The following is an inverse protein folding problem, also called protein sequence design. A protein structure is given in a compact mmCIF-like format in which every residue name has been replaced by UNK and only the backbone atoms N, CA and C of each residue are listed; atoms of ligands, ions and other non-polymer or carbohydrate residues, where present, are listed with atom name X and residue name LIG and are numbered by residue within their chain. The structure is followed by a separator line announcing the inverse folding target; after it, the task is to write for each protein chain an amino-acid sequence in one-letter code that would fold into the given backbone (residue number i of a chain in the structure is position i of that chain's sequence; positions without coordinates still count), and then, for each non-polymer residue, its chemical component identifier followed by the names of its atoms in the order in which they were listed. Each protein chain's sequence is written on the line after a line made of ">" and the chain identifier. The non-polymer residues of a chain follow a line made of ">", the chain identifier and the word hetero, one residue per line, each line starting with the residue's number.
data_IF_988684699173
#
_entry.id   IF_988684699173
#
_cell.length_a   1.000
_cell.length_b   1.000
_cell.length_c   1.000
_cell.angle_alpha   90.00
_cell.angle_beta   90.00
_cell.angle_gamma   90.00
#
_symmetry.space_group_name_H-M   'P 1'
#
loop_
_entity.id
_entity.type
_entity.pdbx_description
1 polymer ?
#
# COMPACT_ATOMS: atom_id res chain seq x y z
N UNK A 1 21.06 28.28 -15.87
CA UNK A 1 20.90 28.54 -14.23
C UNK A 1 19.69 27.53 -13.62
N UNK A 2 19.98 26.79 -12.52
CA UNK A 2 18.86 26.29 -12.06
C UNK A 2 18.54 27.29 -10.65
N UNK A 3 17.21 27.60 -11.03
CA UNK A 3 16.64 28.60 -9.90
C UNK A 3 17.07 28.20 -8.38
N UNK A 4 17.28 29.35 -7.82
CA UNK A 4 18.15 29.40 -6.58
C UNK A 4 16.87 28.73 -5.76
N UNK A 5 16.56 27.94 -4.08
CA UNK A 5 15.86 27.38 -3.52
C UNK A 5 15.13 28.05 -3.06
N UNK A 6 13.96 28.31 -2.94
CA UNK A 6 12.44 28.56 -2.82
C UNK A 6 12.36 28.65 -0.91
N UNK A 7 13.29 29.18 -0.49
CA UNK A 7 13.40 28.96 1.16
C UNK A 7 11.48 29.61 1.70
N UNK A 8 11.10 30.29 1.14
CA UNK A 8 9.54 30.83 1.27
C UNK A 8 8.77 30.19 1.11
N UNK A 9 8.17 29.43 0.26
CA UNK A 9 7.72 28.14 -0.23
C UNK A 9 7.77 27.10 0.55
N UNK A 10 9.31 26.67 0.94
CA UNK A 10 9.37 25.58 1.61
C UNK A 10 8.96 26.05 3.16
N UNK A 11 9.33 26.99 3.59
CA UNK A 11 8.76 27.32 5.42
C UNK A 11 7.50 27.12 5.30
N UNK A 12 6.63 27.40 4.31
CA UNK A 12 5.48 27.49 4.41
C UNK A 12 4.81 26.18 4.37
N UNK A 13 5.60 25.52 3.44
CA UNK A 13 4.96 24.16 3.30
C UNK A 13 5.49 23.14 4.73
N UNK A 14 6.85 22.98 5.15
CA UNK A 14 7.25 22.90 6.62
C UNK A 14 5.99 23.19 7.36
N UNK A 15 5.72 24.31 7.78
CA UNK A 15 5.14 24.52 9.05
C UNK A 15 3.50 24.23 8.63
N UNK A 16 3.15 23.83 7.45
CA UNK A 16 1.62 22.87 6.96
C UNK A 16 1.39 22.10 7.70
N UNK A 17 0.53 21.96 8.43
CA UNK A 17 0.11 20.99 9.30
C UNK A 17 -0.96 20.15 8.85
N UNK A 18 -1.06 18.56 8.58
CA UNK A 18 -2.07 17.94 8.01
C UNK A 18 -2.80 17.77 9.13
N UNK A 19 -2.17 17.24 10.34
CA UNK A 19 -2.98 16.72 11.52
C UNK A 19 -3.70 17.73 12.12
N UNK A 20 -5.16 17.46 12.02
CA UNK A 20 -5.91 18.03 13.28
C UNK A 20 -5.47 18.00 14.41
N UNK A 21 -5.32 18.41 15.50
CA UNK A 21 -5.21 18.12 16.77
C UNK A 21 -6.41 17.67 17.66
N UNK A 22 -7.84 18.55 17.21
CA UNK A 22 -8.93 17.51 17.65
C UNK A 22 -9.36 16.79 17.55
N UNK A 23 -9.30 16.81 15.82
CA UNK A 23 -9.54 14.95 15.49
C UNK A 23 -9.45 14.15 15.90
N UNK A 24 -10.42 12.94 16.55
CA UNK A 24 -9.98 11.55 17.06
C UNK A 24 -8.97 10.80 16.30
N UNK A 25 -9.23 10.71 15.31
CA UNK A 25 -8.05 10.43 13.76
C UNK A 25 -7.63 10.96 12.97
N UNK A 26 -7.00 11.97 13.49
CA UNK A 26 -5.26 12.15 12.40
C UNK A 26 -5.20 11.99 11.27
N UNK A 27 -4.52 12.82 10.51
CA UNK A 27 -4.14 12.40 9.12
C UNK A 27 -3.72 11.21 9.09
N UNK A 28 -1.98 11.80 9.69
CA UNK A 28 -0.86 10.50 9.91
C UNK A 28 -1.71 9.22 10.60
N UNK A 29 -2.26 9.34 11.29
CA UNK A 29 -2.77 7.88 12.08
C UNK A 29 -3.82 7.30 11.00
N UNK A 30 -4.85 7.98 10.07
CA UNK A 30 -5.53 7.53 9.15
C UNK A 30 -4.85 7.03 7.72
N UNK A 31 -3.39 8.23 7.43
CA UNK A 31 -2.55 7.34 6.41
C UNK A 31 -1.71 6.08 6.84
N UNK A 32 -1.38 6.22 7.84
CA UNK A 32 -0.70 4.86 8.48
C UNK A 32 -1.71 3.71 8.57
N UNK A 33 -2.90 3.52 8.97
CA UNK A 33 -3.54 2.67 9.26
C UNK A 33 -4.22 2.38 7.52
N UNK A 34 -4.56 2.73 6.45
CA UNK A 34 -4.92 2.74 5.33
C UNK A 34 -3.86 2.23 4.37
N UNK A 35 -2.74 2.15 4.71
CA UNK A 35 -1.73 1.47 3.96
C UNK A 35 -0.85 0.15 4.97
N UNK A 36 -1.14 0.22 5.73
CA UNK A 36 -0.86 -0.91 6.97
C UNK A 36 1.18 -0.81 7.36
N UNK A 37 0.78 0.94 7.82
CA UNK A 37 2.79 1.26 7.52
C UNK A 37 2.42 1.72 9.68
N UNK A 38 3.82 1.13 9.90
CA UNK A 38 4.24 2.23 10.94
C UNK A 38 4.17 3.42 11.03
N UNK A 39 3.74 4.23 12.36
CA UNK A 39 2.98 5.37 12.60
C UNK A 39 4.65 6.40 11.79
N UNK A 40 6.14 5.73 12.39
CA UNK A 40 6.99 6.37 12.09
C UNK A 40 7.54 6.43 10.64
N UNK A 41 7.09 5.46 9.87
CA UNK A 41 6.90 5.48 8.11
C UNK A 41 5.81 6.54 7.90
N UNK A 42 4.73 6.41 8.35
CA UNK A 42 3.94 7.14 7.59
C UNK A 42 4.21 9.07 8.07
N UNK A 43 5.04 9.08 9.19
CA UNK A 43 5.21 10.83 9.26
C UNK A 43 6.32 10.97 8.31
N UNK A 44 7.19 9.83 7.88
CA UNK A 44 8.75 10.25 6.84
C UNK A 44 7.76 10.34 5.36
N UNK A 45 6.48 9.63 5.27
CA UNK A 45 5.58 9.72 3.71
C UNK A 45 5.41 11.49 4.03
N UNK A 46 5.15 11.77 5.24
CA UNK A 46 4.63 12.92 5.35
C UNK A 46 5.26 14.13 4.74
N UNK A 47 6.08 14.12 5.27
CA UNK A 47 7.69 14.82 5.16
C UNK A 47 8.02 14.67 3.37
N UNK A 48 8.10 13.72 2.87
CA UNK A 48 8.72 13.79 1.51
C UNK A 48 7.11 13.77 0.68
N UNK A 49 6.04 13.73 1.20
CA UNK A 49 4.63 14.67 0.53
C UNK A 49 5.09 16.55 0.22
N UNK A 50 5.57 16.25 1.47
CA UNK A 50 5.27 18.07 1.56
C UNK A 50 6.92 18.22 0.75
N UNK A 51 7.83 17.90 0.72
CA UNK A 51 8.75 17.83 -0.40
C UNK A 51 8.63 17.71 -1.88
N UNK A 52 7.49 16.88 -2.51
CA UNK A 52 6.98 16.56 -3.72
C UNK A 52 5.67 17.74 -4.27
N UNK A 53 5.27 18.51 -2.97
CA UNK A 53 4.67 19.79 -3.01
C UNK A 53 5.51 20.89 -3.75
N UNK A 54 6.78 20.77 -3.35
CA UNK A 54 7.70 22.05 -3.42
C UNK A 54 8.38 21.27 -5.10
N UNK A 55 8.57 20.30 -5.35
CA UNK A 55 8.83 20.20 -6.77
C UNK A 55 7.57 20.42 -7.62
N UNK A 56 6.51 19.90 -7.30
CA UNK A 56 5.02 20.25 -8.15
C UNK A 56 5.52 21.97 -8.60
N UNK A 57 5.55 22.77 -7.47
CA UNK A 57 5.27 24.42 -7.54
C UNK A 57 6.67 24.65 -8.13
N UNK A 58 8.09 24.04 -8.15
CA UNK A 58 9.47 24.78 -8.56
C UNK A 58 9.71 23.99 -10.09
N UNK A 59 9.88 22.57 -10.17
CA UNK A 59 10.51 22.21 -10.87
C UNK A 59 10.30 22.55 -12.33
N UNK A 60 9.15 23.21 -12.88
CA UNK A 60 9.17 23.62 -14.17
C UNK A 60 8.61 22.59 -15.34
N UNK A 61 7.70 21.18 -14.78
CA UNK A 61 7.80 20.38 -15.22
C UNK A 61 6.41 19.25 -14.42
N UNK A 62 5.64 18.58 -15.25
CA UNK A 62 4.78 17.79 -14.55
C UNK A 62 5.61 16.80 -13.73
N UNK A 63 5.17 16.89 -12.37
CA UNK A 63 6.46 15.32 -11.70
C UNK A 63 5.00 14.54 -11.00
N UNK A 64 5.95 13.33 -10.95
CA UNK A 64 5.00 11.67 -10.78
C UNK A 64 5.90 11.70 -9.36
N UNK A 65 5.27 11.30 -7.99
CA UNK A 65 5.34 10.93 -7.16
C UNK A 65 5.47 9.80 -6.78
N UNK A 66 6.55 8.92 -5.90
CA UNK A 66 6.34 7.65 -5.84
C UNK A 66 5.14 7.13 -5.48
N UNK A 67 5.33 5.67 -4.80
CA UNK A 67 3.65 5.19 -4.80
C UNK A 67 3.00 5.40 -3.15
N UNK A 68 4.00 5.51 -2.32
CA UNK A 68 4.02 6.24 -0.88
C UNK A 68 3.52 7.63 -1.10
N UNK A 69 4.58 8.63 -1.38
CA UNK A 69 3.99 9.85 -1.73
C UNK A 69 2.38 9.88 -2.46
N UNK A 70 2.47 9.36 -3.47
CA UNK A 70 0.50 9.49 -4.10
C UNK A 70 -0.15 8.72 -2.61
N UNK A 71 0.27 8.31 -2.29
CA UNK A 71 -0.79 7.77 -1.28
C UNK A 71 -1.18 9.04 -0.05
N UNK A 72 -0.36 9.46 -0.01
CA UNK A 72 -0.70 10.44 1.30
C UNK A 72 -1.13 11.54 0.22
N UNK A 73 -1.10 11.91 -0.96
CA UNK A 73 -1.87 12.73 -1.60
C UNK A 73 -3.16 12.76 -2.10
N UNK A 74 -3.46 11.07 -2.44
CA UNK A 74 -4.69 10.83 -2.57
C UNK A 74 -5.69 11.12 -1.39
N UNK A 75 -5.11 10.80 -0.13
CA UNK A 75 -5.83 10.95 0.99
C UNK A 75 -5.83 12.05 1.63
N UNK A 76 -5.05 13.04 1.06
CA UNK A 76 -4.89 14.90 1.08
C UNK A 76 -6.38 15.23 0.28
N UNK A 77 -6.45 14.77 -0.56
CA UNK A 77 -7.98 15.23 -1.48
C UNK A 77 -8.77 14.81 -1.26
N UNK A 78 -9.01 13.69 -0.33
CA UNK A 78 -10.04 13.78 0.45
C UNK A 78 -10.54 14.75 1.73
N UNK A 79 -9.67 15.32 2.30
CA UNK A 79 -9.65 16.62 2.95
C UNK A 79 -9.81 17.65 2.35
N UNK A 80 -10.89 17.88 1.60
CA UNK A 80 -11.06 19.12 0.59
C UNK A 80 -10.61 20.70 1.14
N UNK A 81 -11.31 20.91 1.83
CA UNK A 81 -11.18 22.22 2.42
C UNK A 81 -9.41 22.50 3.07
N UNK A 82 -8.95 21.75 3.72
CA UNK A 82 -7.55 21.60 4.15
C UNK A 82 -6.72 21.39 3.07
N UNK A 83 -6.92 21.11 1.43
CA UNK A 83 -6.31 20.63 0.06
C UNK A 83 -6.53 21.96 -0.48
N UNK A 84 -7.89 22.41 -0.48
CA UNK A 84 -8.26 23.42 -1.79
C UNK A 84 -8.04 24.83 -1.08
N UNK A 85 -8.57 25.03 0.57
CA UNK A 85 -8.87 26.32 0.89
C UNK A 85 -7.52 26.83 1.43
N UNK A 86 -6.76 25.95 2.00
CA UNK A 86 -5.55 26.23 2.83
C UNK A 86 -4.28 25.47 2.13
N UNK A 87 -4.06 24.33 1.56
CA UNK A 87 -3.19 23.97 0.91
C UNK A 87 -2.49 24.54 -0.17
N UNK A 88 -3.56 24.69 -1.48
CA UNK A 88 -3.42 25.37 -2.93
C UNK A 88 -3.65 26.99 -2.48
N UNK A 89 -4.73 27.28 -2.15
CA UNK A 89 -5.16 28.63 -1.74
C UNK A 89 -4.24 29.69 -0.90
N UNK A 90 -3.67 29.37 0.31
CA UNK A 90 -2.88 29.64 1.08
C UNK A 90 -1.13 29.42 1.28
N UNK A 91 -1.31 28.42 0.97
CA UNK A 91 0.28 27.22 0.85
C UNK A 91 1.05 27.52 -0.31
N UNK A 92 0.36 26.67 -1.12
CA UNK A 92 1.14 26.61 -2.90
C UNK A 92 0.61 28.18 -3.18
N UNK A 93 -0.61 28.87 -3.54
CA UNK A 93 -1.32 29.85 -3.76
C UNK A 93 -1.13 29.70 -5.78
N UNK A 94 -1.79 28.29 -5.75
CA UNK A 94 -2.04 27.85 -7.26
C UNK A 94 -2.46 26.88 -6.98
N UNK A 95 -3.61 26.23 -7.89
CA UNK A 95 -3.82 25.15 -7.99
C UNK A 95 -3.53 23.55 -8.35
N UNK A 96 -3.37 22.70 -7.30
CA UNK A 96 -2.46 21.55 -7.55
C UNK A 96 -3.32 20.80 -8.07
N UNK A 97 -3.71 20.23 -9.32
CA UNK A 97 -4.65 18.91 -9.87
C UNK A 97 -4.36 17.57 -10.02
N UNK A 98 -4.99 16.71 -9.42
CA UNK A 98 -4.57 15.39 -9.53
C UNK A 98 -5.70 15.06 -10.40
N UNK A 99 -4.40 14.15 -11.20
CA UNK A 99 -4.96 13.45 -12.82
C UNK A 99 -4.96 11.97 -12.68
N UNK A 100 -6.18 10.90 -13.04
CA UNK A 100 -5.94 9.81 -13.09
C UNK A 100 -5.15 9.55 -14.51
N UNK A 101 -4.66 8.09 -15.07
CA UNK A 101 -3.56 7.50 -15.92
C UNK A 101 -4.86 7.18 -16.92
N UNK A 102 -4.40 7.75 -17.97
CA UNK A 102 -5.28 6.86 -18.77
C UNK A 102 -5.21 5.44 -19.24
N UNK A 103 -4.13 4.99 -18.47
CA UNK A 103 -3.62 3.67 -18.58
C UNK A 103 -3.72 3.30 -20.14
N UNK A 104 -2.28 1.63 -19.97
CA UNK A 104 -1.90 1.63 -21.47
C UNK A 104 -0.17 1.94 -21.44
N UNK A 105 0.77 1.32 -22.35
CA UNK A 105 1.58 1.08 -21.84
C UNK A 105 2.51 2.65 -22.67
N UNK A 106 1.81 3.61 -23.09
CA UNK A 106 2.58 4.96 -23.66
C UNK A 106 2.63 5.65 -22.35
N UNK A 107 1.14 5.58 -21.63
CA UNK A 107 1.15 6.30 -20.33
C UNK A 107 2.09 5.90 -19.12
N UNK A 108 2.28 4.17 -19.34
CA UNK A 108 2.91 4.32 -18.19
C UNK A 108 4.69 4.57 -18.74
N UNK A 109 4.92 4.61 -19.83
CA UNK A 109 6.39 5.29 -20.07
C UNK A 109 6.67 7.16 -20.20
N UNK A 110 5.46 7.73 -20.17
CA UNK A 110 5.30 8.94 -19.69
C UNK A 110 5.60 9.18 -18.15
N UNK A 111 4.77 8.28 -17.96
CA UNK A 111 4.86 8.79 -16.04
C UNK A 111 6.60 7.99 -15.96
N UNK A 112 6.94 7.33 -16.24
CA UNK A 112 8.23 6.11 -15.85
C UNK A 112 9.14 7.97 -16.22
N UNK A 113 9.03 8.53 -17.41
CA UNK A 113 10.17 9.29 -17.86
C UNK A 113 10.02 11.00 -16.57
N UNK A 114 8.21 11.26 -16.20
CA UNK A 114 8.54 12.20 -15.36
C UNK A 114 9.06 11.65 -14.19
N UNK A 115 8.42 11.06 -13.79
CA UNK A 115 9.39 10.03 -12.01
C UNK A 115 10.21 10.19 -12.51
N UNK A 116 11.32 9.72 -13.05
CA UNK A 116 12.95 9.61 -13.41
C UNK A 116 13.49 11.70 -13.04
N UNK A 117 12.79 12.14 -14.03
CA UNK A 117 12.68 14.01 -13.62
C UNK A 117 12.67 14.41 -12.59
N UNK A 118 11.73 13.83 -11.89
CA UNK A 118 11.08 14.14 -10.63
C UNK A 118 12.47 14.11 -9.81
N UNK A 119 13.13 12.44 -9.76
CA UNK A 119 13.88 12.27 -8.81
C UNK A 119 15.29 13.27 -8.73
N UNK A 120 15.93 13.69 -10.28
CA UNK A 120 16.65 14.59 -10.52
C UNK A 120 16.10 15.99 -9.78
N UNK A 121 15.05 16.51 -9.89
CA UNK A 121 14.56 17.66 -9.57
C UNK A 121 14.76 17.63 -7.98
N UNK A 122 14.23 16.76 -7.53
CA UNK A 122 14.61 16.46 -5.81
C UNK A 122 16.13 16.31 -5.71
N UNK A 123 16.53 16.20 -6.14
CA UNK A 123 18.27 15.72 -5.84
C UNK A 123 18.78 17.31 -6.08
N UNK A 124 18.50 17.92 -7.04
CA UNK A 124 19.03 19.26 -7.67
C UNK A 124 18.15 20.18 -6.35
N UNK A 125 17.47 19.81 -6.03
CA UNK A 125 16.26 21.24 -4.68
C UNK A 125 17.09 20.70 -3.76
N UNK A 126 17.05 19.58 -3.17
CA UNK A 126 17.67 19.16 -1.74
C UNK A 126 18.62 18.85 -1.45
N UNK A 127 19.20 18.47 -2.41
CA UNK A 127 21.11 18.66 -2.28
C UNK A 127 21.74 16.62 -2.22
N UNK A 128 20.13 16.06 -1.79
CA UNK A 128 20.85 14.90 -1.59
C UNK A 128 19.48 14.14 -2.07
N UNK A 129 19.80 12.63 -2.49
CA UNK A 129 18.59 11.94 -2.58
C UNK A 129 18.02 11.59 -2.12
N UNK A 130 16.42 11.34 -2.79
CA UNK A 130 15.48 11.30 -1.76
C UNK A 130 15.72 9.62 -1.15
N UNK A 131 14.92 9.44 0.04
CA UNK A 131 15.23 7.90 0.84
C UNK A 131 14.86 6.85 0.02
N UNK A 132 15.33 5.83 -0.31
CA UNK A 132 14.98 4.87 -1.65
C UNK A 132 13.87 4.10 -0.83
N UNK A 133 13.58 3.65 -0.01
CA UNK A 133 12.19 3.22 0.77
C UNK A 133 11.29 3.77 0.75
N UNK A 134 11.37 4.94 0.33
CA UNK A 134 10.17 5.78 0.05
C UNK A 134 10.33 6.44 -1.61
N UNK A 135 11.03 6.52 -2.09
CA UNK A 135 11.51 7.17 -3.24
C UNK A 135 12.05 5.92 -4.17
N UNK A 136 11.47 4.68 -4.81
CA UNK A 136 12.19 3.76 -5.41
C UNK A 136 12.68 4.20 -6.32
N UNK A 137 13.87 3.25 -7.27
CA UNK A 137 14.36 3.86 -8.56
C UNK A 137 13.13 3.37 -9.18
N UNK A 138 13.14 3.81 -10.71
CA UNK A 138 11.90 3.72 -11.46
C UNK A 138 11.47 2.39 -12.25
N UNK A 139 12.24 1.69 -12.20
CA UNK A 139 12.62 0.33 -12.34
C UNK A 139 12.10 -0.53 -11.18
N UNK A 140 11.78 -0.48 -10.48
CA UNK A 140 11.11 -0.87 -8.92
C UNK A 140 10.10 -0.20 -8.93
N UNK A 141 9.74 1.13 -9.34
CA UNK A 141 8.44 1.55 -8.87
C UNK A 141 7.59 1.10 -9.78
N UNK A 142 7.87 0.71 -11.19
CA UNK A 142 6.91 0.58 -12.43
C UNK A 142 7.30 -0.81 -13.02
N UNK A 143 8.39 -1.72 -11.75
CA UNK A 143 8.28 -3.25 -12.40
C UNK A 143 7.05 -4.32 -12.29
N UNK A 144 6.10 -3.89 -11.93
CA UNK A 144 5.47 -4.86 -11.64
C UNK A 144 3.61 -4.07 -11.84
N UNK A 145 2.62 -4.24 -12.51
CA UNK A 145 1.08 -3.80 -12.46
C UNK A 145 0.89 -4.20 -10.94
N UNK A 146 1.07 -3.38 -9.55
CA UNK A 146 0.63 -3.60 -8.57
C UNK A 146 -1.19 -4.15 -8.69
N UNK A 147 -1.58 -5.30 -8.17
CA UNK A 147 -3.08 -5.59 -7.78
C UNK A 147 -3.68 -5.22 -6.62
N UNK A 148 -3.61 -4.18 -6.46
CA UNK A 148 -4.53 -3.64 -4.90
C UNK A 148 -5.54 -3.98 -5.32
N UNK A 149 -6.64 -4.49 -4.21
CA UNK A 149 -7.84 -4.44 -4.15
C UNK A 149 -8.35 -4.01 -2.78
N UNK A 150 -9.57 -3.09 -2.36
CA UNK A 150 -9.89 -3.07 -0.83
C UNK A 150 -10.55 -4.00 -0.37
N UNK A 151 -10.38 -4.78 0.74
CA UNK A 151 -10.73 -6.09 1.68
C UNK A 151 -10.68 -5.37 2.35
N UNK A 152 -12.23 -6.46 3.16
CA UNK A 152 -12.46 -6.26 4.45
C UNK A 152 -12.12 -7.39 5.29
N UNK A 153 -10.72 -7.11 6.01
CA UNK A 153 -9.93 -7.60 6.89
C UNK A 153 -10.95 -8.72 8.04
N UNK A 154 -12.08 -8.37 8.40
CA UNK A 154 -12.94 -9.25 8.82
C UNK A 154 -13.74 -10.68 8.12
N UNK A 155 -13.63 -10.18 7.17
CA UNK A 155 -14.37 -11.12 5.96
C UNK A 155 -12.91 -11.87 5.02
N UNK A 156 -12.12 -11.42 5.25
CA UNK A 156 -10.36 -12.13 4.17
C UNK A 156 -9.60 -12.25 4.77
N UNK A 157 -8.79 -12.67 4.98
CA UNK A 157 -7.55 -13.61 5.69
C UNK A 157 -6.45 -13.22 4.49
N UNK A 158 -5.78 -11.98 4.74
CA UNK A 158 -4.20 -12.03 3.67
C UNK A 158 -3.35 -12.68 4.29
N UNK A 159 -2.33 -13.51 3.70
CA UNK A 159 -1.58 -14.02 3.79
C UNK A 159 -0.18 -14.08 2.91
N UNK A 160 0.80 -13.26 3.28
CA UNK A 160 2.02 -13.40 2.29
C UNK A 160 2.30 -14.79 1.54
N UNK A 161 2.66 -14.44 0.54
CA UNK A 161 2.77 -15.32 -0.36
C UNK A 161 4.51 -16.24 0.36
N UNK A 162 3.81 -17.42 0.14
CA UNK A 162 4.89 -18.35 1.12
C UNK A 162 6.21 -18.12 0.05
N UNK A 163 7.59 -18.15 0.28
CA UNK A 163 8.73 -18.91 -0.87
C UNK A 163 8.30 -20.06 -0.93
N UNK A 164 8.99 -20.35 -2.36
CA UNK A 164 8.87 -21.45 -3.27
C UNK A 164 9.48 -22.74 -2.11
N UNK A 165 10.33 -22.35 -1.28
CA UNK A 165 10.86 -23.44 -0.45
C UNK A 165 10.09 -23.86 0.65
N UNK A 166 9.11 -23.07 1.18
CA UNK A 166 8.17 -23.34 2.28
C UNK A 166 7.48 -24.40 1.76
N UNK A 167 6.68 -23.36 0.22
CA UNK A 167 5.23 -24.07 -0.65
C UNK A 167 6.15 -25.74 -0.67
N UNK A 168 7.29 -26.34 -1.35
CA UNK A 168 7.99 -27.50 -1.38
C UNK A 168 8.04 -28.14 0.18
N UNK A 169 8.28 -27.84 0.61
CA UNK A 169 8.23 -28.56 2.48
C UNK A 169 6.86 -28.91 2.85
N UNK A 170 6.02 -27.75 2.49
CA UNK A 170 4.52 -28.14 3.03
C UNK A 170 3.95 -29.13 2.10
N UNK A 171 4.43 -29.85 0.92
CA UNK A 171 3.73 -30.20 0.15
C UNK A 171 4.91 -32.06 0.20
N UNK A 172 6.13 -31.56 0.61
CA UNK A 172 6.86 -33.17 0.07
C UNK A 172 6.50 -33.69 1.16
N UNK A 173 6.75 -33.06 2.69
CA UNK A 173 6.92 -33.71 4.05
C UNK A 173 5.11 -34.33 4.41
N UNK A 174 4.08 -34.38 3.95
CA UNK A 174 2.65 -35.00 4.15
C UNK A 174 2.65 -35.75 3.20
N UNK A 175 2.74 -36.17 1.87
CA UNK A 175 2.86 -36.32 0.61
C UNK A 175 4.21 -37.85 1.29
N UNK A 176 5.15 -37.84 1.41
CA UNK A 176 6.27 -38.52 1.93
C UNK A 176 5.92 -39.41 3.52
N UNK A 177 5.00 -38.98 4.65
CA UNK A 177 4.89 -39.30 5.47
C UNK A 177 3.37 -40.31 5.12
N UNK A 178 2.65 -40.03 4.40
CA UNK A 178 1.54 -40.88 3.57
C UNK A 178 1.93 -42.29 2.91
N UNK A 179 3.34 -41.74 2.25
CA UNK A 179 3.73 -42.85 1.19
C UNK A 179 4.56 -43.80 2.27
N UNK A 180 5.35 -43.37 3.35
CA UNK A 180 5.46 -44.24 4.41
C UNK A 180 4.49 -45.34 5.11
N UNK A 181 3.40 -44.06 5.38
CA UNK A 181 2.13 -44.73 6.22
C UNK A 181 1.51 -45.97 5.41
N UNK A 182 1.31 -45.70 4.27
CA UNK A 182 0.99 -46.75 2.96
C UNK A 182 1.85 -47.93 3.15
N UNK A 183 3.51 -47.57 3.10
CA UNK A 183 3.92 -48.64 2.67
C UNK A 183 4.19 -49.61 3.93
N UNK A 184 4.25 -49.39 5.19
CA UNK A 184 3.65 -50.13 6.28
C UNK A 184 2.35 -50.82 6.64
N UNK A 185 1.68 -50.12 6.18
CA UNK A 185 0.03 -50.92 6.29
C UNK A 185 -0.03 -51.90 4.88
N UNK A 186 0.82 -52.15 3.89
CA UNK A 186 1.05 -52.92 2.85
C UNK A 186 1.68 -54.23 3.28
N UNK A 187 2.82 -53.85 4.40
CA UNK A 187 3.76 -55.00 4.77
C UNK A 187 3.38 -55.46 5.93
N UNK A 188 2.32 -55.52 6.91
CA UNK A 188 1.55 -56.07 8.17
C UNK A 188 0.98 -56.56 7.67
N UNK A 189 0.98 -58.07 7.94
CA UNK A 189 0.36 -59.34 7.49
C UNK A 189 -0.75 -59.11 8.98
N UNK A 190 -0.97 -58.67 9.81
CA UNK A 190 -1.54 -58.38 10.76
C UNK A 190 -2.63 -56.68 10.40
N UNK A 191 -3.51 -56.76 10.50
CA UNK A 191 -4.91 -56.24 10.41
C UNK A 191 -5.10 -54.95 11.51
N UNK A 192 -3.80 -55.08 12.25
CA UNK A 192 -3.71 -53.52 13.10
C UNK A 192 -3.20 -52.45 12.32
N UNK A 193 -4.29 -51.53 12.50
CA UNK A 193 -4.06 -49.93 12.07
C UNK A 193 -2.66 -49.02 12.40
N UNK A 194 -2.07 -48.90 11.22
CA UNK A 194 -1.04 -47.65 12.44
C UNK A 194 -1.40 -46.82 12.49
N UNK A 195 -1.28 -46.21 13.95
CA UNK A 195 -1.08 -45.23 14.70
C UNK A 195 -1.25 -44.22 13.86
N UNK A 196 -0.21 -44.03 12.82
CA UNK A 196 0.28 -43.27 11.16
C UNK A 196 -1.47 -42.87 10.54
N UNK A 197 -1.76 -43.80 10.63
CA UNK A 197 -3.00 -43.72 9.83
C UNK A 197 -4.23 -43.14 10.74
N UNK A 198 -4.23 -43.40 11.75
CA UNK A 198 -5.11 -42.57 12.67
C UNK A 198 -4.12 -40.73 12.68
N UNK A 199 -3.01 -40.91 13.00
CA UNK A 199 -2.62 -39.45 13.04
C UNK A 199 -3.21 -38.81 11.50
N UNK A 200 -3.11 -39.75 10.71
CA UNK A 200 -3.60 -38.70 9.22
C UNK A 200 -4.72 -38.51 9.42
N UNK A 201 -5.90 -39.30 9.68
CA UNK A 201 -7.21 -38.87 9.75
C UNK A 201 -7.54 -38.26 10.77
N UNK A 202 -7.14 -37.81 11.53
CA UNK A 202 -7.01 -36.70 12.79
C UNK A 202 -6.77 -35.24 12.05
N UNK A 203 -5.46 -35.07 11.20
CA UNK A 203 -4.75 -34.36 10.83
C UNK A 203 -5.65 -33.94 9.35
N UNK A 204 -6.89 -34.77 8.98
CA UNK A 204 -7.77 -34.08 7.44
C UNK A 204 -8.84 -34.04 8.41
N UNK A 205 -9.35 -34.12 9.45
CA UNK A 205 -10.47 -34.06 10.03
C UNK A 205 -9.92 -32.67 10.81
N UNK A 206 -8.82 -31.98 11.38
CA UNK A 206 -8.86 -30.78 11.60
C UNK A 206 -8.58 -30.16 10.53
N UNK A 207 -8.22 -30.61 9.43
CA UNK A 207 -7.80 -29.41 8.57
C UNK A 207 -9.25 -28.88 8.09
N UNK A 208 -10.25 -30.23 8.16
CA UNK A 208 -11.51 -30.35 7.26
C UNK A 208 -12.66 -28.80 7.99
N UNK A 209 -12.28 -29.39 9.78
CA UNK A 209 -12.93 -28.57 10.80
C UNK A 209 -12.58 -26.96 10.49
N UNK A 210 -11.07 -26.75 10.63
CA UNK A 210 -10.75 -25.85 10.32
C UNK A 210 -11.38 -24.70 9.16
N UNK A 211 -10.89 -25.72 8.03
CA UNK A 211 -11.76 -25.21 6.75
C UNK A 211 -13.33 -24.85 6.91
N UNK A 212 -13.98 -25.53 7.09
CA UNK A 212 -15.83 -25.53 7.68
C UNK A 212 -15.75 -24.34 8.72
N UNK A 213 -14.95 -23.95 9.51
CA UNK A 213 -15.04 -23.09 10.49
C UNK A 213 -14.76 -22.16 9.72
N UNK A 214 -13.74 -22.28 9.01
CA UNK A 214 -13.32 -20.67 8.26
C UNK A 214 -14.89 -20.37 7.10
N UNK A 215 -15.54 -20.76 7.25
CA UNK A 215 -16.65 -21.32 6.07
C UNK A 215 -18.08 -20.64 6.70
N UNK A 216 -18.26 -20.61 8.21
CA UNK A 216 -19.29 -20.00 9.10
C UNK A 216 -19.09 -19.52 9.67
N UNK A 217 -18.32 -18.11 9.09
CA UNK A 217 -18.73 -17.16 10.38
C UNK A 217 -19.59 -16.10 9.66
N UNK A 218 -20.98 -16.04 9.38
CA UNK A 218 -22.12 -15.53 9.20
C UNK A 218 -23.33 -15.51 10.33
N UNK A 219 -23.45 -15.13 11.23
CA UNK A 219 -24.78 -14.94 11.68
C UNK A 219 -24.65 -14.33 13.31
N UNK A 220 -24.68 -12.89 13.65
CA UNK A 220 -24.57 -12.85 15.10
C UNK A 220 -24.61 -11.39 14.85
N UNK A 221 -25.91 -10.91 15.31
CA UNK A 221 -25.52 -9.00 15.55
C UNK A 221 -25.49 -8.45 16.77
N UNK A 222 -25.20 -7.56 16.82
CA UNK A 222 -25.14 -6.31 17.69
C UNK A 222 -23.93 -5.56 17.48
N UNK A 223 -23.40 -4.14 17.56
CA UNK A 223 -24.80 -2.96 17.66
C UNK A 223 -23.79 -2.02 18.75
N UNK A 224 -23.70 -1.16 17.77
CA UNK A 224 -23.54 0.61 18.14
C UNK A 224 -22.08 0.50 18.18
N UNK A 225 -21.35 1.85 17.64
CA UNK A 225 -21.55 3.28 16.97
C UNK A 225 -20.90 3.76 16.37
N UNK A 226 -20.77 4.91 15.59
CA UNK A 226 -19.18 5.71 15.00
C UNK A 226 -19.60 5.96 13.62
N UNK A 227 -20.16 6.79 13.47
CA UNK A 227 -20.42 7.77 12.31
C UNK A 227 -18.96 8.31 11.39
N UNK A 228 -19.11 7.56 10.04
CA UNK A 228 -18.39 8.00 9.03
C UNK A 228 -19.02 8.06 7.89
N UNK A 229 -19.27 9.47 7.47
CA UNK A 229 -19.86 9.95 6.03
C UNK A 229 -18.55 9.21 5.37
N UNK A 230 -18.40 8.12 4.55
CA UNK A 230 -17.65 7.80 3.56
C UNK A 230 -18.72 7.84 2.10
N UNK A 231 -17.72 8.66 1.84
CA UNK A 231 -17.58 8.91 0.26
C UNK A 231 -16.85 7.77 -0.76
N UNK A 232 -17.66 7.00 -1.16
CA UNK A 232 -17.13 6.04 -1.89
C UNK A 232 -16.40 6.75 -3.12
N UNK A 233 -15.05 6.78 -2.87
CA UNK A 233 -14.59 7.25 -4.23
C UNK A 233 -14.12 5.56 -4.52
N UNK A 234 -14.46 4.63 -5.39
CA UNK A 234 -14.31 3.49 -6.47
C UNK A 234 -13.41 4.23 -7.47
N UNK A 235 -11.98 3.78 -6.67
CA UNK A 235 -10.99 4.33 -8.47
C UNK A 235 -10.68 2.97 -8.90
N UNK A 236 -10.60 2.67 -10.27
CA UNK A 236 -10.01 1.33 -10.58
C UNK A 236 -8.13 1.82 -10.58
N UNK A 237 -7.59 0.65 -10.54
CA UNK A 237 -5.99 0.18 -10.71
C UNK A 237 -5.07 1.65 -9.97
N UNK A 238 -4.24 1.51 -9.37
CA UNK A 238 -3.30 2.18 -9.29
C UNK A 238 -2.63 2.27 -9.73
N UNK A 239 -2.36 2.87 -10.98
CA UNK A 239 -1.56 3.32 -12.11
C UNK A 239 -1.08 5.10 -11.73
N UNK A 240 -0.07 5.45 -11.66
CA UNK A 240 0.30 6.83 -10.96
C UNK A 240 -0.61 7.98 -12.09
N UNK A 241 -0.49 8.58 -10.87
CA UNK A 241 -1.31 10.11 -11.17
C UNK A 241 -0.05 11.03 -11.05
N UNK A 242 -0.04 12.00 -11.97
CA UNK A 242 1.11 13.32 -12.13
C UNK A 242 -0.05 14.34 -11.74
N UNK A 243 0.43 15.39 -11.48
CA UNK A 243 0.58 16.83 -11.61
C UNK A 243 0.74 17.36 -12.89
N UNK A 244 -0.26 17.58 -13.16
CA UNK A 244 -0.35 18.27 -14.81
C UNK A 244 -1.06 19.75 -14.79
N UNK A 245 -0.47 20.45 -15.37
CA UNK A 245 -1.11 21.63 -15.70
C UNK A 245 -1.70 22.27 -16.78
N UNK A 246 -2.90 23.16 -17.08
CA UNK A 246 -3.27 23.28 -17.82
C UNK A 246 -3.03 24.29 -18.63
#
# INVERSE_FOLDING_TARGET
>A
MTPAFDSDLWARLRDFSLDDPDAALPFSQRLARENDWSPAFASRVIEEYKRYLYLCARAGHPCTPSDEVDQAWHLHLCYTRSYWDELCGKVLRFPLHHGPTAGGDQEQEKFANWYDRTLVSYQSAFGSPPPGNIWPVTEIRFSSKPRFRRLDLSRHLVLPRPSRAILTTAIVLPVSLLLYGCSTLLASDTGDFPISMIILGVFLILLVIKLSLLGRGGGGRGGWGGGGCGSSCGGDGCGGGGCGGD
#
